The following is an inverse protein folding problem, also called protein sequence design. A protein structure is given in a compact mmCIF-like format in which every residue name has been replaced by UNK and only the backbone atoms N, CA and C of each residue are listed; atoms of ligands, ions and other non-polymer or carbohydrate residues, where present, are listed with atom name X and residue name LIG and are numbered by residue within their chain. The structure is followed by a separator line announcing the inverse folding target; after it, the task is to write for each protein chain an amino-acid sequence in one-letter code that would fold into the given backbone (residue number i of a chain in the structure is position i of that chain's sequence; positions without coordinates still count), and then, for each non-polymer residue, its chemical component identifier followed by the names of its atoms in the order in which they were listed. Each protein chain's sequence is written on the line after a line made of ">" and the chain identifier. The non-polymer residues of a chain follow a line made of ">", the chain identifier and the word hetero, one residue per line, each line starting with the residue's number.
data_IF_595825529750
#
_entry.id   IF_595825529750
#
_cell.length_a   1.000
_cell.length_b   1.000
_cell.length_c   1.000
_cell.angle_alpha   90.00
_cell.angle_beta   90.00
_cell.angle_gamma   90.00
#
_symmetry.space_group_name_H-M   'P 1'
#
loop_
_entity.id
_entity.type
_entity.pdbx_description
1 polymer ?
#
# COMPACT_ATOMS: atom_id res chain seq x y z
N UNK A 1 6.01 -24.65 -21.67
CA UNK A 1 6.93 -23.38 -22.58
C UNK A 1 7.77 -22.90 -21.76
N UNK A 2 8.60 -22.04 -22.54
CA UNK A 2 9.54 -21.71 -22.07
C UNK A 2 9.20 -20.17 -21.21
N UNK A 3 8.19 -19.33 -21.71
CA UNK A 3 7.60 -18.93 -20.46
C UNK A 3 7.78 -18.82 -19.21
N UNK A 4 6.82 -20.30 -18.98
CA UNK A 4 6.56 -20.37 -17.46
C UNK A 4 7.31 -20.96 -16.98
N UNK A 5 8.70 -21.30 -17.77
CA UNK A 5 9.98 -22.12 -16.92
C UNK A 5 10.57 -20.70 -16.43
N UNK A 6 10.38 -19.31 -16.74
CA UNK A 6 11.30 -18.05 -16.44
C UNK A 6 9.95 -17.04 -15.79
N UNK A 7 8.87 -17.48 -15.58
CA UNK A 7 8.05 -16.54 -14.60
C UNK A 7 8.22 -17.56 -12.95
N UNK A 8 8.62 -15.82 -12.73
CA UNK A 8 8.78 -16.54 -10.74
C UNK A 8 7.46 -16.55 -10.37
N UNK A 9 6.90 -17.26 -9.40
CA UNK A 9 5.58 -17.51 -9.17
C UNK A 9 5.88 -16.68 -8.32
N UNK A 10 4.03 -16.23 -8.03
CA UNK A 10 3.75 -15.11 -7.24
C UNK A 10 2.78 -15.31 -6.38
N UNK A 11 2.62 -14.78 -5.60
CA UNK A 11 1.68 -15.11 -4.24
C UNK A 11 0.32 -13.85 -4.55
N UNK A 12 -1.27 -14.37 -4.68
CA UNK A 12 -2.25 -13.51 -4.39
C UNK A 12 -2.45 -13.26 -2.94
N UNK A 13 -2.68 -11.57 -3.21
CA UNK A 13 -3.06 -11.10 -1.99
C UNK A 13 -4.43 -10.54 -2.34
N UNK A 14 -5.65 -10.80 -1.92
CA UNK A 14 -6.94 -10.38 -1.56
C UNK A 14 -6.83 -9.08 -0.93
N UNK A 15 -7.50 -8.01 -1.87
CA UNK A 15 -7.36 -6.16 -1.39
C UNK A 15 -8.10 -6.05 -2.03
N UNK A 16 -9.11 -4.75 -1.37
CA UNK A 16 -10.03 -4.19 -1.68
C UNK A 16 -9.28 -2.20 -1.93
N UNK A 17 -9.44 -2.21 -3.64
CA UNK A 17 -9.02 -0.63 -3.89
C UNK A 17 -10.42 0.40 -4.24
N UNK A 18 -9.94 1.54 -3.80
CA UNK A 18 -10.63 2.76 -4.27
C UNK A 18 -9.77 3.33 -5.34
N UNK A 19 -10.84 3.27 -6.52
CA UNK A 19 -10.48 3.94 -7.78
C UNK A 19 -10.47 4.59 -8.53
N UNK A 20 -10.45 6.04 -8.71
CA UNK A 20 -11.21 7.34 -9.60
C UNK A 20 -11.16 6.97 -10.81
N UNK A 21 -12.48 6.85 -11.47
CA UNK A 21 -14.00 7.28 -10.89
C UNK A 21 -14.37 5.91 -10.68
N UNK A 22 -13.86 4.63 -10.95
CA UNK A 22 -14.89 3.69 -10.42
C UNK A 22 -15.42 3.63 -9.38
N UNK A 23 -14.74 3.46 -8.22
CA UNK A 23 -14.86 3.41 -6.79
C UNK A 23 -14.55 2.20 -6.42
N UNK A 24 -14.96 1.36 -5.41
CA UNK A 24 -14.66 0.20 -4.74
C UNK A 24 -14.02 -0.69 -5.75
N UNK A 25 -12.85 -1.39 -5.34
CA UNK A 25 -12.69 -3.06 -6.76
C UNK A 25 -12.35 -4.05 -5.58
N UNK A 26 -12.71 -4.88 -5.35
CA UNK A 26 -12.01 -6.28 -4.95
C UNK A 26 -11.28 -6.98 -5.56
N UNK A 27 -10.12 -7.46 -5.67
CA UNK A 27 -9.36 -8.19 -6.41
C UNK A 27 -8.13 -9.25 -5.36
N UNK A 28 -7.06 -9.46 -6.39
CA UNK A 28 -5.78 -9.92 -5.89
C UNK A 28 -4.87 -8.81 -6.56
N UNK A 29 -3.92 -8.34 -5.86
CA UNK A 29 -2.73 -8.38 -5.98
C UNK A 29 -1.18 -9.57 -5.95
N UNK A 30 -0.50 -9.48 -7.20
CA UNK A 30 0.27 -10.17 -7.50
C UNK A 30 1.63 -9.83 -6.35
N UNK A 31 2.13 -10.71 -5.44
CA UNK A 31 3.38 -10.74 -4.70
C UNK A 31 4.31 -11.71 -5.04
N UNK A 32 5.44 -11.46 -5.16
CA UNK A 32 6.75 -12.03 -4.80
C UNK A 32 6.70 -13.23 -3.32
N UNK A 33 7.42 -14.09 -3.53
CA UNK A 33 7.09 -14.75 -2.20
C UNK A 33 8.33 -14.29 -1.43
N UNK A 34 9.24 -13.54 -2.01
CA UNK A 34 10.75 -12.89 -1.54
C UNK A 34 10.83 -11.10 -1.71
N UNK A 35 10.53 -10.62 -0.82
CA UNK A 35 11.15 -9.44 -1.14
C UNK A 35 12.56 -8.93 -1.34
N UNK A 36 12.66 -7.89 -2.58
CA UNK A 36 14.30 -7.34 -2.68
C UNK A 36 14.25 -6.33 -1.79
N UNK A 37 13.34 -6.04 -0.66
CA UNK A 37 14.08 -5.06 0.22
C UNK A 37 14.04 -5.47 1.24
N UNK A 38 13.35 -6.64 1.95
CA UNK A 38 13.81 -7.01 3.39
C UNK A 38 13.36 -8.40 3.65
N UNK A 39 13.47 -9.40 4.49
CA UNK A 39 12.75 -10.49 4.73
C UNK A 39 11.43 -10.77 4.44
N UNK A 40 11.39 -11.71 4.39
CA UNK A 40 9.79 -12.46 3.98
C UNK A 40 9.16 -11.66 2.53
N UNK A 41 8.32 -11.92 2.45
CA UNK A 41 7.29 -11.59 1.02
C UNK A 41 7.46 -10.67 1.17
N UNK A 42 6.77 -10.36 -0.33
CA UNK A 42 6.75 -8.71 -0.96
C UNK A 42 5.39 -8.24 0.27
N UNK A 43 5.53 -7.06 0.21
CA UNK A 43 4.21 -5.93 0.23
C UNK A 43 3.21 -5.62 -0.66
N UNK A 44 2.17 -5.65 -0.25
CA UNK A 44 1.21 -4.52 -1.57
C UNK A 44 2.06 -3.19 -1.47
N UNK A 45 2.36 -2.63 -0.21
CA UNK A 45 3.04 -1.16 -0.16
C UNK A 45 4.54 -1.29 -0.99
N UNK A 46 5.47 -2.04 -1.20
CA UNK A 46 6.17 -2.32 -2.33
C UNK A 46 5.83 -2.28 -3.73
N UNK A 47 4.98 -3.07 -3.77
CA UNK A 47 4.26 -3.11 -5.40
C UNK A 47 3.96 -1.39 -5.63
N UNK A 48 2.86 -0.95 -4.97
CA UNK A 48 2.62 0.28 -5.23
C UNK A 48 3.71 1.38 -5.31
N UNK A 49 5.07 1.46 -4.92
CA UNK A 49 5.86 2.35 -4.71
C UNK A 49 6.99 2.11 -5.55
N UNK A 50 6.79 0.85 -6.42
CA UNK A 50 7.45 0.33 -7.52
C UNK A 50 7.55 1.78 -8.61
N UNK A 51 8.46 1.90 -9.68
CA UNK A 51 8.28 2.63 -10.83
C UNK A 51 7.83 2.50 -11.50
N UNK A 52 6.52 1.69 -11.79
CA UNK A 52 6.02 1.34 -12.51
C UNK A 52 4.85 1.99 -12.43
N UNK A 53 4.29 2.81 -13.34
CA UNK A 53 2.69 3.45 -13.60
C UNK A 53 1.50 2.70 -13.74
N UNK A 54 1.74 1.30 -13.72
CA UNK A 54 0.01 0.41 -13.85
C UNK A 54 0.46 -0.99 -12.65
N UNK A 55 -0.43 -0.91 -12.05
CA UNK A 55 -0.54 -2.46 -11.66
C UNK A 55 -1.53 -3.25 -11.90
N UNK A 56 -0.94 -4.45 -11.71
CA UNK A 56 -1.69 -5.76 -12.10
C UNK A 56 -2.56 -6.07 -11.03
N UNK A 57 -4.36 -6.07 -11.22
CA UNK A 57 -5.06 -6.71 -10.15
C UNK A 57 -5.88 -8.07 -11.01
N UNK A 58 -5.65 -9.10 -10.18
CA UNK A 58 -6.73 -9.85 -10.82
C UNK A 58 -8.07 -9.70 -10.26
N UNK A 59 -9.15 -10.04 -11.12
CA UNK A 59 -10.33 -10.10 -10.55
C UNK A 59 -11.10 -11.08 -10.47
N UNK A 60 -11.94 -11.41 -9.81
CA UNK A 60 -12.75 -12.62 -9.41
C UNK A 60 -13.99 -12.97 -10.83
N UNK A 61 -14.71 -11.43 -10.36
CA UNK A 61 -16.08 -11.85 -10.95
C UNK A 61 -16.45 -10.35 -11.55
N UNK A 62 -15.85 -10.24 -13.20
CA UNK A 62 -15.66 -11.22 -14.00
C UNK A 62 -14.08 -11.78 -13.52
N UNK A 63 -13.74 -12.92 -14.04
CA UNK A 63 -11.95 -13.23 -13.96
C UNK A 63 -11.46 -12.84 -15.05
N UNK A 64 -10.90 -11.62 -14.79
CA UNK A 64 -9.85 -11.27 -15.52
C UNK A 64 -8.89 -9.94 -14.83
N UNK A 65 -7.75 -9.91 -15.60
CA UNK A 65 -6.77 -8.99 -15.63
C UNK A 65 -6.91 -7.77 -15.64
N UNK A 66 -6.85 -6.64 -15.00
CA UNK A 66 -6.95 -5.49 -15.28
C UNK A 66 -5.41 -4.83 -14.90
N UNK A 67 -4.94 -3.38 -15.59
CA UNK A 67 -4.21 -2.91 -15.75
C UNK A 67 -4.78 -1.37 -14.95
N UNK A 68 -4.44 -1.04 -13.32
CA UNK A 68 -4.44 0.23 -12.96
C UNK A 68 -3.75 0.79 -12.89
N UNK A 69 -4.11 2.47 -13.63
CA UNK A 69 -2.69 3.39 -13.51
C UNK A 69 -3.00 3.55 -12.10
N UNK A 70 -1.47 3.62 -11.16
CA UNK A 70 -1.46 3.90 -9.99
C UNK A 70 -1.85 5.44 -9.38
N UNK A 71 -1.94 6.42 -10.34
CA UNK A 71 -2.46 8.10 -10.21
C UNK A 71 -3.72 8.01 -10.11
N UNK A 72 -4.82 6.95 -10.49
CA UNK A 72 -6.11 6.41 -10.65
C UNK A 72 -6.70 6.13 -9.14
N UNK A 73 -5.50 5.33 -8.35
CA UNK A 73 -5.64 4.54 -6.98
C UNK A 73 -5.88 5.60 -5.81
N UNK A 74 -7.09 5.58 -5.40
CA UNK A 74 -6.72 6.56 -3.93
C UNK A 74 -6.52 5.66 -3.25
N UNK A 75 -6.51 4.35 -2.75
CA UNK A 75 -6.01 3.60 -1.81
C UNK A 75 -6.63 2.36 -1.64
N UNK A 76 -5.67 1.59 -0.86
CA UNK A 76 -6.43 -0.40 -1.17
C UNK A 76 -6.21 -0.47 0.39
N UNK A 77 -6.25 -0.92 1.04
CA UNK A 77 -7.12 -1.84 1.77
C UNK A 77 -6.93 -3.18 2.11
N UNK A 78 -6.18 -4.02 2.89
CA UNK A 78 -6.50 -5.59 3.38
C UNK A 78 -5.86 -5.70 4.99
N UNK A 79 -6.12 -7.14 5.33
CA UNK A 79 -6.12 -7.15 6.49
C UNK A 79 -4.79 -8.09 6.84
N UNK A 80 -4.30 -7.81 8.23
CA UNK A 80 -3.31 -8.02 8.27
C UNK A 80 -3.50 -9.28 9.46
N UNK A 81 -2.47 -10.41 9.67
CA UNK A 81 -3.36 -11.24 10.71
C UNK A 81 -2.01 -11.47 11.38
N UNK A 82 -1.12 -10.81 11.15
CA UNK A 82 -0.19 -10.49 12.24
C UNK A 82 0.69 -9.51 12.58
N UNK A 83 0.12 -8.18 12.86
CA UNK A 83 0.69 -7.07 12.79
C UNK A 83 1.40 -6.72 13.61
N UNK A 84 3.05 -6.86 12.78
CA UNK A 84 4.69 -7.04 13.38
C UNK A 84 4.93 -5.56 13.93
N UNK A 85 4.37 -5.37 15.20
CA UNK A 85 5.27 -4.02 15.74
C UNK A 85 6.15 -3.80 15.68
N UNK A 86 7.10 -3.39 14.79
CA UNK A 86 8.90 -3.20 15.02
C UNK A 86 9.26 -2.62 16.24
N UNK A 87 9.89 -3.66 16.81
CA UNK A 87 10.03 -2.61 18.47
C UNK A 87 11.19 -1.89 18.20
N UNK A 88 11.79 -1.28 17.11
CA UNK A 88 13.00 -0.36 17.07
C UNK A 88 12.16 0.88 16.20
N UNK A 89 10.87 0.93 15.75
CA UNK A 89 10.05 2.15 15.24
C UNK A 89 9.29 2.41 16.34
N UNK A 90 9.39 4.05 16.59
CA UNK A 90 8.57 4.57 17.41
C UNK A 90 6.82 5.17 16.42
N UNK A 91 6.03 4.24 16.49
CA UNK A 91 4.52 4.68 15.61
C UNK A 91 4.05 6.14 15.74
N UNK A 92 3.70 6.43 14.81
CA UNK A 92 3.36 7.88 14.10
C UNK A 92 2.05 8.20 14.17
N UNK A 93 1.10 8.31 15.15
CA UNK A 93 -0.19 8.39 15.41
C UNK A 93 -0.97 9.29 14.47
N UNK A 94 -1.60 9.80 13.58
CA UNK A 94 -1.57 10.21 12.46
C UNK A 94 -3.45 10.26 12.18
N UNK A 95 -4.44 11.20 11.35
CA UNK A 95 -5.37 10.99 10.58
C UNK A 95 -5.00 11.61 8.69
N UNK A 96 -5.10 10.94 8.15
CA UNK A 96 -5.51 11.10 7.12
C UNK A 96 -6.53 12.12 6.26
N UNK A 97 -6.68 13.31 6.17
CA UNK A 97 -8.00 14.01 5.27
C UNK A 97 -7.63 13.94 3.80
N UNK A 98 -8.87 12.86 3.53
CA UNK A 98 -8.61 12.84 1.67
C UNK A 98 -9.41 13.42 1.04
N UNK A 99 -9.08 13.81 -0.33
CA UNK A 99 -10.11 14.70 -1.28
C UNK A 99 -10.94 14.35 -1.50
N UNK A 100 -11.91 13.24 -1.16
CA UNK A 100 -12.75 12.47 -1.16
C UNK A 100 -13.92 12.68 -0.25
N UNK A 101 -13.34 13.80 1.38
CA UNK A 101 -14.08 13.66 2.18
C UNK A 101 -13.89 12.48 3.47
N UNK A 102 -12.95 11.48 2.93
CA UNK A 102 -13.27 10.34 3.78
C UNK A 102 -11.59 10.59 4.80
N UNK A 103 -11.37 10.09 6.07
CA UNK A 103 -10.73 9.86 7.17
C UNK A 103 -10.25 8.66 7.59
N UNK A 104 -8.65 8.61 7.53
CA UNK A 104 -8.20 7.69 7.70
C UNK A 104 -7.55 7.29 9.11
N UNK A 105 -7.68 7.37 10.11
CA UNK A 105 -6.93 7.71 11.29
C UNK A 105 -6.25 5.97 11.94
N UNK A 106 -4.83 5.99 12.31
CA UNK A 106 -3.61 5.15 12.69
C UNK A 106 -2.57 5.49 13.12
N UNK A 107 -2.04 4.87 12.87
CA UNK A 107 -0.05 4.85 12.62
C UNK A 107 0.42 4.67 12.15
N UNK A 108 1.72 5.66 11.35
CA UNK A 108 2.82 5.36 10.72
C UNK A 108 4.17 4.52 11.35
N UNK A 109 4.09 3.24 10.50
CA UNK A 109 5.12 2.91 11.40
C UNK A 109 6.88 2.86 10.24
N UNK A 110 7.30 3.57 10.22
CA UNK A 110 8.34 3.71 9.32
C UNK A 110 9.79 3.83 10.24
N UNK A 111 10.83 3.15 10.03
CA UNK A 111 12.05 3.39 10.25
C UNK A 111 12.93 4.57 9.90
N UNK A 112 13.31 5.84 10.27
CA UNK A 112 13.65 7.04 9.86
C UNK A 112 15.02 7.37 10.25
N UNK A 113 15.72 7.73 9.64
CA UNK A 113 16.82 8.45 10.79
C UNK A 113 16.35 9.40 12.14
N UNK A 114 17.21 9.63 12.99
CA UNK A 114 17.12 9.94 14.25
C UNK A 114 16.80 11.41 14.24
N UNK A 115 17.42 11.99 13.22
CA UNK A 115 17.67 13.53 12.81
C UNK A 115 15.56 13.74 11.69
N UNK A 116 15.47 13.27 11.35
CA UNK A 116 14.01 13.09 10.14
C UNK A 116 13.40 12.01 10.47
N UNK A 117 12.88 11.90 11.76
CA UNK A 117 11.60 10.95 12.67
C UNK A 117 10.34 11.58 12.41
N UNK A 118 10.05 12.97 12.14
CA UNK A 118 9.11 13.16 12.45
C UNK A 118 8.05 12.90 11.09
N UNK A 119 6.67 13.00 11.63
CA UNK A 119 5.84 12.69 10.48
C UNK A 119 5.62 13.20 9.12
N UNK A 120 6.28 14.87 9.34
CA UNK A 120 6.46 15.88 8.41
C UNK A 120 7.56 15.34 7.63
N UNK A 121 8.69 14.40 7.95
CA UNK A 121 9.89 14.18 7.08
C UNK A 121 9.35 12.95 5.96
N UNK A 122 8.60 12.14 6.72
CA UNK A 122 8.15 10.63 6.43
C UNK A 122 7.31 11.04 4.99
N UNK A 123 6.42 12.01 5.16
CA UNK A 123 5.00 12.55 3.94
C UNK A 123 6.00 13.30 3.01
N UNK A 124 7.36 13.69 3.28
CA UNK A 124 7.93 14.44 2.05
C UNK A 124 9.01 13.63 1.47
N UNK A 125 8.85 12.43 1.65
CA UNK A 125 9.50 11.12 1.12
C UNK A 125 9.26 11.21 -0.35
N UNK A 126 9.72 11.58 -1.58
CA UNK A 126 9.73 11.86 -3.05
C UNK A 126 9.57 10.61 -3.31
N UNK A 127 10.49 9.68 -2.88
CA UNK A 127 10.17 8.29 -3.56
C UNK A 127 9.61 7.32 -3.33
N UNK A 128 8.22 7.63 -2.11
CA UNK A 128 7.38 7.03 -1.96
C UNK A 128 5.43 7.27 -2.05
N UNK A 129 5.16 7.06 -3.30
CA UNK A 129 4.12 7.58 -3.75
C UNK A 129 2.72 7.44 -2.72
N UNK A 130 3.09 6.15 -2.00
CA UNK A 130 1.81 5.32 -1.20
C UNK A 130 3.02 5.66 0.51
N UNK A 131 1.86 5.78 1.56
CA UNK A 131 1.94 5.75 2.69
C UNK A 131 1.19 4.58 3.25
N UNK A 132 1.64 4.00 3.94
CA UNK A 132 0.90 2.52 4.95
C UNK A 132 0.73 3.23 5.96
N UNK A 133 -0.80 3.08 6.84
CA UNK A 133 -1.48 2.88 7.91
C UNK A 133 -1.61 1.96 8.32
N UNK A 134 -0.89 1.90 9.32
CA UNK A 134 -2.11 0.76 10.52
C UNK A 134 -3.13 0.92 11.56
N UNK A 135 -4.68 0.61 11.02
CA UNK A 135 -5.65 0.75 11.40
C UNK A 135 -6.44 0.05 12.69
N UNK A 136 -7.33 0.14 13.17
CA UNK A 136 -7.81 -0.60 14.25
C UNK A 136 -7.99 -2.08 13.73
N UNK A 137 -7.91 -2.83 14.32
CA UNK A 137 -8.37 -4.86 14.11
C UNK A 137 -7.29 -5.04 13.64
N UNK A 138 -6.43 -4.56 13.52
CA UNK A 138 -5.39 -5.42 11.99
C UNK A 138 -5.56 -5.11 10.21
N UNK A 139 -6.44 -3.63 10.49
CA UNK A 139 -6.39 -3.29 9.05
C UNK A 139 -5.49 -2.59 8.55
N UNK A 140 -5.17 -2.72 7.12
CA UNK A 140 -4.30 -1.72 7.02
C UNK A 140 -4.62 -1.00 5.81
N UNK A 141 -4.19 0.32 5.59
CA UNK A 141 -4.55 1.09 4.76
C UNK A 141 -3.26 1.88 3.96
N UNK A 142 -3.47 1.34 2.57
CA UNK A 142 -1.94 2.27 1.86
C UNK A 142 -2.78 3.25 1.02
N UNK A 143 -2.40 4.72 1.13
CA UNK A 143 -3.07 5.37 0.93
C UNK A 143 -2.05 6.68 -0.14
N UNK A 144 -2.66 6.63 -1.57
CA UNK A 144 -1.94 7.72 -2.32
C UNK A 144 -1.57 9.10 -2.15
N UNK A 145 -0.13 9.36 -1.46
CA UNK A 145 -0.31 10.94 -1.50
C UNK A 145 -1.13 11.94 -2.37
N UNK A 146 -1.16 11.83 -3.61
CA UNK A 146 -1.66 12.41 -4.45
C UNK A 146 -2.90 12.89 -3.90
N UNK A 147 -3.46 12.01 -3.37
CA UNK A 147 -5.58 12.49 -2.55
C UNK A 147 -5.38 12.72 -1.41
N UNK A 148 -4.26 12.72 -0.48
CA UNK A 148 -4.01 13.53 0.93
C UNK A 148 -4.43 14.51 0.82
N UNK A 149 -5.52 15.61 0.97
CA UNK A 149 -5.89 17.22 1.71
C UNK A 149 -4.79 17.65 2.41
N UNK A 150 -5.11 17.00 3.66
CA UNK A 150 -4.13 17.19 4.77
C UNK A 150 -3.97 16.49 5.56
N UNK A 151 -3.26 15.89 6.73
CA UNK A 151 -2.45 15.21 7.69
C UNK A 151 -2.68 15.80 9.14
N UNK A 152 -3.18 15.32 9.87
CA UNK A 152 -3.27 15.91 11.53
C UNK A 152 -2.70 14.69 12.07
N UNK A 153 -1.70 15.01 13.30
CA UNK A 153 -1.46 14.48 13.73
C UNK A 153 -1.32 13.98 15.09
#
# INVERSE_FOLDING_TARGET
>A
MLRDRLKIPKKLKLVTLWVHPEGRVVGSLFLRPQSAHRAGEEEPLEVLNTADLFLVLKRDQPDELRFYNKSSVVRVEYDDEEPVLLPSVDPLPCTLHLMDGSLIAGTIQKALPPDRSRLFDYLNLNDERFVKVHCAGGNICVVNKAYIACVTP
#
